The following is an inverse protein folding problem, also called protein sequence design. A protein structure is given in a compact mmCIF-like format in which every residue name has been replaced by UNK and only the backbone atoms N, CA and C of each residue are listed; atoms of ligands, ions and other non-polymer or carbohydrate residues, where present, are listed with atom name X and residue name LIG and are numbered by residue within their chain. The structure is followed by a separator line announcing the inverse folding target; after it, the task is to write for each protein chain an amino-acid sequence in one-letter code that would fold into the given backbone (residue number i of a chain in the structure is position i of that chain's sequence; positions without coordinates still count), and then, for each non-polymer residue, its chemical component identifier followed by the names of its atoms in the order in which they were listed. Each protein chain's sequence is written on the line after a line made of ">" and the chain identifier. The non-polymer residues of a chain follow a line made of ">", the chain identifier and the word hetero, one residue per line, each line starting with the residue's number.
data_IF_565147376471
#
_entry.id   IF_565147376471
#
_cell.length_a   1.000
_cell.length_b   1.000
_cell.length_c   1.000
_cell.angle_alpha   90.00
_cell.angle_beta   90.00
_cell.angle_gamma   90.00
#
_symmetry.space_group_name_H-M   'P 1'
#
loop_
_entity.id
_entity.type
_entity.pdbx_description
1 polymer ?
#
# COMPACT_ATOMS: atom_id res chain seq x y z
N UNK A 1 -4.20 15.06 19.25
CA UNK A 1 -4.68 14.11 18.13
C UNK A 1 -6.28 14.36 18.20
N UNK A 2 -6.83 14.59 17.60
CA UNK A 2 -8.33 15.29 17.38
C UNK A 2 -8.68 13.00 17.40
N UNK A 3 -9.87 13.53 18.57
CA UNK A 3 -10.29 12.00 18.53
C UNK A 3 -12.22 11.55 18.13
N UNK A 4 -12.38 10.77 17.66
CA UNK A 4 -13.86 11.33 16.99
C UNK A 4 -14.07 9.79 17.45
N UNK A 5 -15.68 9.87 18.56
CA UNK A 5 -15.87 8.83 19.31
C UNK A 5 -17.54 8.78 18.74
N UNK A 6 -17.60 7.35 18.62
CA UNK A 6 -18.67 6.84 17.93
C UNK A 6 -19.42 6.01 19.07
N UNK A 7 -20.68 6.39 19.84
CA UNK A 7 -21.53 5.75 20.72
C UNK A 7 -23.02 5.40 20.03
N UNK A 8 -23.18 3.99 20.40
CA UNK A 8 -24.45 3.72 19.77
C UNK A 8 -25.29 3.97 20.61
N UNK A 9 -26.74 4.67 20.07
CA UNK A 9 -27.82 4.92 20.40
C UNK A 9 -28.72 3.75 20.40
N UNK A 10 -28.89 3.09 19.40
CA UNK A 10 -29.60 2.00 19.44
C UNK A 10 -29.19 0.63 18.14
N UNK A 11 -29.44 -0.27 18.06
CA UNK A 11 -29.41 -1.46 16.80
C UNK A 11 -28.40 -0.95 15.64
N UNK A 12 -29.21 0.38 15.23
CA UNK A 12 -29.07 0.81 13.96
C UNK A 12 -28.55 2.33 13.94
N UNK A 13 -28.26 2.80 15.27
CA UNK A 13 -28.07 4.36 15.14
C UNK A 13 -26.76 4.57 16.07
N UNK A 14 -26.02 5.14 15.54
CA UNK A 14 -24.71 5.74 17.14
C UNK A 14 -24.85 7.37 16.66
N UNK A 15 -24.73 7.77 17.69
CA UNK A 15 -24.10 9.54 18.01
C UNK A 15 -22.71 9.40 17.92
N UNK A 16 -22.31 10.35 17.43
CA UNK A 16 -21.12 10.75 16.25
C UNK A 16 -20.43 12.15 17.19
N UNK A 17 -19.19 12.20 17.35
CA UNK A 17 -18.65 13.64 17.80
C UNK A 17 -18.78 14.69 17.04
N UNK A 18 -19.26 15.58 17.83
CA UNK A 18 -19.74 17.41 17.09
C UNK A 18 -18.51 17.97 16.40
N UNK A 19 -18.95 18.33 15.11
CA UNK A 19 -18.64 19.12 13.84
C UNK A 19 -18.80 20.56 14.10
N UNK A 20 -17.52 21.01 15.16
CA UNK A 20 -17.12 22.46 15.46
C UNK A 20 -17.05 23.43 14.04
N UNK A 21 -18.52 24.08 13.89
CA UNK A 21 -18.68 24.83 12.96
C UNK A 21 -17.64 26.62 13.10
N UNK A 22 -18.15 27.20 14.16
CA UNK A 22 -17.69 28.12 14.75
C UNK A 22 -17.82 27.73 16.33
N UNK A 23 -16.98 28.54 17.43
CA UNK A 23 -16.74 28.62 18.80
C UNK A 23 -16.16 30.12 19.02
N UNK A 24 -16.82 30.84 19.89
CA UNK A 24 -16.38 31.80 20.55
C UNK A 24 -16.57 31.68 22.44
N UNK A 25 -16.20 32.37 22.69
CA UNK A 25 -16.37 32.32 24.36
C UNK A 25 -17.81 32.32 24.93
N UNK A 26 -19.05 32.34 24.17
CA UNK A 26 -19.64 32.63 24.29
C UNK A 26 -21.39 32.34 23.80
N UNK A 27 -20.64 31.75 22.72
CA UNK A 27 -21.08 30.85 21.42
C UNK A 27 -20.86 29.82 20.87
N UNK A 28 -21.28 28.67 20.15
CA UNK A 28 -21.01 27.63 19.72
C UNK A 28 -22.07 27.03 18.65
N UNK A 29 -21.63 27.01 17.53
CA UNK A 29 -22.27 26.53 16.35
C UNK A 29 -21.74 24.99 16.05
N UNK A 30 -22.34 24.35 15.96
CA UNK A 30 -21.78 22.51 15.48
C UNK A 30 -23.16 21.86 14.84
N UNK A 31 -22.54 21.17 14.34
CA UNK A 31 -23.49 19.86 14.11
C UNK A 31 -23.13 18.38 14.48
N UNK A 32 -24.12 17.73 14.99
CA UNK A 32 -24.15 16.57 15.52
C UNK A 32 -24.02 15.65 14.71
N UNK A 33 -23.49 14.65 14.24
CA UNK A 33 -23.70 13.75 13.00
C UNK A 33 -24.32 12.08 13.92
N UNK A 34 -25.63 11.49 13.28
CA UNK A 34 -25.58 10.34 13.77
C UNK A 34 -25.15 9.44 12.64
N UNK A 35 -24.48 8.23 12.42
CA UNK A 35 -24.94 7.14 12.02
C UNK A 35 -25.99 6.73 11.86
N UNK A 36 -26.38 6.31 10.82
CA UNK A 36 -27.53 4.97 10.34
C UNK A 36 -27.33 3.84 9.49
N UNK A 37 -27.35 2.68 10.08
CA UNK A 37 -27.25 1.62 9.02
C UNK A 37 -28.35 1.60 8.21
N UNK A 38 -27.59 1.97 6.60
CA UNK A 38 -28.00 1.84 5.88
C UNK A 38 -28.07 0.99 4.55
N UNK A 39 -28.31 -0.44 4.80
CA UNK A 39 -27.52 -1.11 3.97
C UNK A 39 -27.79 -1.16 1.86
N UNK A 40 -29.53 -0.57 1.59
CA UNK A 40 -30.15 -0.20 0.48
C UNK A 40 -29.53 1.06 -0.11
N UNK A 41 -29.37 2.49 0.69
CA UNK A 41 -29.16 3.61 0.40
C UNK A 41 -27.83 4.38 1.24
N UNK A 42 -26.39 3.90 0.65
CA UNK A 42 -25.33 4.06 1.32
C UNK A 42 -25.26 5.95 1.72
N UNK A 43 -25.67 6.85 0.77
CA UNK A 43 -25.70 8.02 0.76
C UNK A 43 -26.71 8.46 1.91
N UNK A 44 -27.57 7.86 2.82
CA UNK A 44 -28.77 8.14 4.00
C UNK A 44 -27.52 7.28 4.87
N UNK A 45 -26.79 6.95 5.43
CA UNK A 45 -25.62 6.48 6.06
C UNK A 45 -25.84 7.69 7.39
N UNK A 46 -25.37 9.12 6.94
CA UNK A 46 -25.44 9.95 7.70
C UNK A 46 -26.92 10.84 8.09
N UNK A 47 -27.43 11.37 9.00
CA UNK A 47 -28.38 12.31 9.23
C UNK A 47 -27.82 13.41 10.56
N UNK A 48 -27.85 14.11 11.11
CA UNK A 48 -27.69 14.94 12.12
C UNK A 48 -28.40 16.33 12.38
N UNK A 49 -28.42 16.83 13.43
CA UNK A 49 -28.73 17.68 13.86
C UNK A 49 -27.51 18.93 13.95
N UNK A 50 -28.09 20.51 13.73
CA UNK A 50 -27.46 21.29 13.84
C UNK A 50 -28.13 22.46 15.07
N UNK A 51 -26.35 22.60 15.85
CA UNK A 51 -27.38 23.49 16.83
C UNK A 51 -26.62 24.24 17.43
N UNK A 52 -27.14 25.72 17.72
CA UNK A 52 -26.20 26.46 17.89
C UNK A 52 -26.48 26.68 19.66
N UNK A 53 -25.23 26.92 20.77
CA UNK A 53 -25.14 27.47 21.84
C UNK A 53 -24.92 28.93 21.96
N UNK A 54 -25.59 29.30 23.16
CA UNK A 54 -25.16 30.31 23.89
C UNK A 54 -25.04 30.82 25.29
N UNK A 55 -23.54 30.89 25.63
CA UNK A 55 -23.22 29.75 27.37
C UNK A 55 -23.63 31.48 28.02
N UNK A 56 -24.28 31.20 29.49
CA UNK A 56 -24.78 32.61 30.06
C UNK A 56 -23.33 32.57 30.64
N UNK A 57 -23.01 33.85 31.09
CA UNK A 57 -21.78 34.71 31.77
C UNK A 57 -21.38 33.87 33.25
N UNK A 58 -22.24 33.18 33.86
CA UNK A 58 -22.16 33.09 35.09
C UNK A 58 -22.46 32.13 35.90
N UNK A 59 -22.51 30.79 35.09
CA UNK A 59 -22.84 29.30 35.61
C UNK A 59 -22.34 28.43 34.76
N UNK A 60 -21.35 28.27 33.69
CA UNK A 60 -21.05 27.76 32.69
C UNK A 60 -21.37 26.51 32.57
N UNK A 61 -23.16 26.73 32.29
CA UNK A 61 -24.33 26.41 31.21
C UNK A 61 -25.14 27.02 30.38
N UNK A 62 -25.29 25.93 29.46
CA UNK A 62 -25.73 26.16 27.86
C UNK A 62 -27.05 26.70 28.10
N UNK A 63 -27.43 27.60 27.63
CA UNK A 63 -29.18 27.73 28.03
C UNK A 63 -30.22 27.17 26.44
N UNK A 64 -30.23 26.17 26.95
CA UNK A 64 -30.93 24.83 25.75
C UNK A 64 -32.67 26.02 25.25
N UNK A 65 -32.83 26.48 24.49
CA UNK A 65 -34.01 26.86 23.85
C UNK A 65 -34.29 26.05 23.00
N UNK A 66 -35.02 24.77 22.85
CA UNK A 66 -35.26 23.95 21.85
C UNK A 66 -36.11 24.08 20.75
N UNK A 67 -36.02 24.72 19.60
CA UNK A 67 -36.80 25.25 18.42
C UNK A 67 -36.86 23.58 17.45
N UNK A 68 -37.93 23.08 17.92
CA UNK A 68 -38.39 22.41 16.66
C UNK A 68 -38.93 22.72 15.27
N UNK A 69 -39.59 22.49 14.63
CA UNK A 69 -40.40 22.17 13.34
C UNK A 69 -41.56 22.22 13.34
N UNK A 70 -41.89 21.95 14.31
CA UNK A 70 -43.77 22.22 15.02
C UNK A 70 -43.51 23.86 15.58
N UNK A 71 -42.82 23.92 15.99
CA UNK A 71 -42.80 25.25 16.90
C UNK A 71 -42.73 26.68 15.77
N UNK A 72 -42.39 26.46 14.48
CA UNK A 72 -42.66 27.57 13.32
C UNK A 72 -44.11 27.42 12.78
N UNK A 73 -44.54 28.63 12.55
CA UNK A 73 -46.06 28.70 12.40
C UNK A 73 -46.42 28.71 10.44
N UNK A 74 -47.09 28.32 10.41
CA UNK A 74 -47.67 28.68 8.79
C UNK A 74 -47.06 29.91 8.13
N UNK A 75 -46.10 29.57 7.24
CA UNK A 75 -45.12 31.22 6.61
C UNK A 75 -44.07 32.04 7.96
N UNK A 76 -43.72 31.58 8.44
CA UNK A 76 -42.59 31.42 9.19
C UNK A 76 -41.30 30.28 8.76
N UNK A 77 -40.02 31.07 8.83
CA UNK A 77 -38.44 29.99 8.62
C UNK A 77 -37.83 30.63 9.59
N UNK A 78 -36.86 29.89 9.97
CA UNK A 78 -36.00 29.91 10.51
C UNK A 78 -34.51 29.84 9.59
N UNK A 79 -33.65 30.63 9.55
CA UNK A 79 -32.89 31.53 8.69
C UNK A 79 -31.23 31.08 9.39
N UNK A 80 -30.59 31.03 9.02
CA UNK A 80 -29.75 30.50 9.76
C UNK A 80 -28.27 30.74 8.76
N UNK A 81 -27.48 31.69 8.95
CA UNK A 81 -26.25 32.16 8.19
C UNK A 81 -25.36 31.41 8.30
N UNK A 82 -24.49 30.97 7.15
CA UNK A 82 -23.16 30.19 7.68
C UNK A 82 -21.90 31.26 6.47
N UNK A 83 -20.86 31.21 7.19
CA UNK A 83 -19.61 32.26 6.36
C UNK A 83 -19.17 31.12 6.15
N UNK A 84 -17.85 31.52 5.10
CA UNK A 84 -17.44 30.36 4.30
C UNK A 84 -16.73 29.70 4.97
N UNK A 85 -15.59 29.46 6.54
CA UNK A 85 -15.31 28.95 7.32
C UNK A 85 -16.41 27.67 7.78
N UNK A 86 -17.29 28.47 8.28
CA UNK A 86 -18.18 27.97 9.30
C UNK A 86 -18.56 26.83 7.94
N UNK A 87 -19.00 27.13 6.59
CA UNK A 87 -19.34 26.22 5.21
C UNK A 87 -18.25 25.37 5.03
N UNK A 88 -16.75 25.92 5.23
CA UNK A 88 -15.90 24.90 4.84
C UNK A 88 -15.99 23.65 6.29
N UNK A 89 -15.53 23.77 7.12
CA UNK A 89 -15.69 22.87 8.28
C UNK A 89 -16.70 22.29 8.47
N UNK A 90 -18.70 22.18 8.10
CA UNK A 90 -19.42 21.33 7.82
C UNK A 90 -18.99 20.58 6.92
N UNK A 91 -18.68 21.41 5.57
CA UNK A 91 -17.98 20.20 4.38
C UNK A 91 -17.02 18.97 4.86
N UNK A 92 -16.31 20.04 5.36
CA UNK A 92 -14.56 18.83 5.96
C UNK A 92 -15.53 17.84 7.03
N UNK A 93 -15.79 18.26 7.80
CA UNK A 93 -16.11 17.14 9.18
C UNK A 93 -17.03 16.10 8.84
N UNK A 94 -18.53 16.77 7.78
CA UNK A 94 -19.55 15.54 6.83
C UNK A 94 -18.56 14.71 6.02
N UNK A 95 -17.67 15.20 5.50
CA UNK A 95 -16.87 14.03 4.30
C UNK A 95 -15.99 13.37 4.99
N UNK A 96 -15.73 13.47 6.40
CA UNK A 96 -14.82 12.34 7.83
C UNK A 96 -15.35 11.26 8.10
N UNK A 97 -16.63 11.85 8.54
CA UNK A 97 -17.79 11.12 8.63
C UNK A 97 -18.26 10.36 8.03
N UNK A 98 -18.63 10.45 6.60
CA UNK A 98 -18.96 9.54 5.41
C UNK A 98 -17.70 8.56 5.21
N UNK A 99 -16.53 9.11 5.31
CA UNK A 99 -15.73 8.08 4.97
C UNK A 99 -15.32 7.41 5.94
N UNK A 100 -15.59 7.60 7.57
CA UNK A 100 -15.26 6.75 8.35
C UNK A 100 -16.85 5.84 8.61
N UNK A 101 -17.67 5.81 7.73
CA UNK A 101 -18.59 4.87 8.14
C UNK A 101 -18.96 4.30 6.90
N UNK A 102 -18.03 4.13 5.56
CA UNK A 102 -18.30 3.44 4.69
C UNK A 102 -17.43 1.91 4.97
N UNK A 103 -18.83 1.42 4.62
CA UNK A 103 -18.82 -0.50 4.70
C UNK A 103 -18.86 -0.96 6.34
N UNK A 104 -19.05 0.18 7.02
CA UNK A 104 -18.67 -0.10 8.79
C UNK A 104 -20.61 -0.15 8.96
N UNK A 105 -20.45 -1.21 10.24
CA UNK A 105 -21.89 -0.80 10.80
C UNK A 105 -22.03 -0.32 12.11
N UNK A 106 -22.85 0.24 12.47
CA UNK A 106 -23.45 0.98 13.66
C UNK A 106 -22.44 -0.01 14.61
N UNK A 107 -21.33 0.13 15.86
CA UNK A 107 -20.43 -0.38 16.38
C UNK A 107 -21.93 -0.78 17.67
N UNK A 108 -21.24 -2.28 18.41
CA UNK A 108 -22.52 -2.55 19.62
C UNK A 108 -22.12 -1.66 20.46
N UNK A 109 -20.57 -1.79 20.84
CA UNK A 109 -19.81 -0.48 22.13
C UNK A 109 -19.87 0.62 21.66
N UNK A 110 -19.49 1.65 22.43
CA UNK A 110 -18.60 2.76 22.06
C UNK A 110 -17.51 2.50 21.65
N UNK A 111 -16.76 3.38 20.83
CA UNK A 111 -15.73 3.42 20.19
C UNK A 111 -15.04 4.56 19.92
N UNK A 112 -13.65 4.59 20.11
CA UNK A 112 -12.92 6.11 19.70
C UNK A 112 -11.94 5.58 18.50
N UNK A 113 -11.75 6.66 17.86
CA UNK A 113 -11.04 6.44 16.26
C UNK A 113 -10.30 7.62 16.65
N UNK A 114 -8.90 7.53 16.48
CA UNK A 114 -7.41 8.45 16.57
C UNK A 114 -7.59 9.09 15.16
N UNK A 115 -8.18 10.75 15.06
CA UNK A 115 -7.28 10.75 13.35
C UNK A 115 -5.81 10.38 13.64
N UNK A 116 -5.07 9.48 12.47
CA UNK A 116 -3.57 9.74 12.60
C UNK A 116 -3.36 10.85 11.39
N UNK A 117 -2.01 10.99 11.19
CA UNK A 117 -1.81 12.00 10.42
C UNK A 117 -1.44 11.67 8.95
N UNK A 118 -2.07 10.11 9.13
CA UNK A 118 -2.06 8.84 7.94
C UNK A 118 -3.19 9.89 7.06
N UNK A 119 -3.43 10.75 6.83
CA UNK A 119 -5.07 11.42 5.99
C UNK A 119 -4.35 11.28 4.50
N UNK A 120 -3.25 11.06 4.21
CA UNK A 120 -3.13 10.92 3.05
C UNK A 120 -3.38 9.81 2.34
N UNK A 121 -3.30 8.00 3.05
CA UNK A 121 -3.45 7.07 2.18
C UNK A 121 -4.73 6.41 2.79
N UNK A 122 -5.59 6.86 3.44
CA UNK A 122 -6.90 6.60 3.51
C UNK A 122 -7.76 7.56 2.49
N UNK A 123 -7.36 8.97 2.37
CA UNK A 123 -7.65 9.65 1.39
C UNK A 123 -7.72 9.05 -0.16
N UNK A 124 -6.68 8.18 -0.43
CA UNK A 124 -6.34 7.50 -2.22
C UNK A 124 -7.04 6.32 -1.61
N UNK A 125 -6.92 5.45 -0.67
CA UNK A 125 -8.49 4.31 -0.83
C UNK A 125 -9.55 4.79 -1.04
N UNK A 126 -9.73 5.68 -0.22
CA UNK A 126 -11.06 6.58 -0.26
C UNK A 126 -11.52 6.82 -1.81
N UNK A 127 -11.05 7.62 -2.69
CA UNK A 127 -10.59 8.16 -4.15
C UNK A 127 -10.86 6.94 -4.63
N UNK A 128 -10.54 5.67 -4.41
CA UNK A 128 -10.56 4.40 -5.33
C UNK A 128 -11.97 4.00 -5.19
N UNK A 129 -12.20 4.20 -4.16
CA UNK A 129 -13.51 3.89 -3.40
C UNK A 129 -15.03 4.07 -3.96
N UNK A 130 -14.82 5.57 -4.28
CA UNK A 130 -15.08 6.77 -5.13
C UNK A 130 -15.61 6.76 -6.38
N UNK A 131 -14.60 5.97 -6.89
CA UNK A 131 -14.46 6.06 -8.11
C UNK A 131 -14.95 4.84 -8.87
N UNK A 132 -15.31 3.65 -7.95
CA UNK A 132 -15.41 2.49 -7.97
C UNK A 132 -17.04 2.38 -7.68
N UNK A 133 -17.73 3.21 -6.63
CA UNK A 133 -18.92 3.17 -6.42
C UNK A 133 -19.68 4.43 -6.89
N UNK A 134 -19.03 4.80 -8.02
CA UNK A 134 -19.62 5.85 -8.69
C UNK A 134 -19.31 6.18 -10.19
N UNK A 135 -19.38 5.05 -11.21
CA UNK A 135 -19.11 5.06 -11.96
C UNK A 135 -19.44 6.63 -13.36
N UNK A 136 -20.29 7.08 -12.51
CA UNK A 136 -20.63 8.87 -13.27
C UNK A 136 -19.77 9.53 -12.90
N UNK A 137 -18.76 9.45 -11.92
CA UNK A 137 -17.94 10.65 -12.01
C UNK A 137 -16.56 10.97 -12.59
N UNK A 138 -16.21 9.96 -13.13
CA UNK A 138 -15.57 9.66 -14.27
C UNK A 138 -16.05 10.52 -15.35
N UNK A 139 -17.44 10.34 -15.90
CA UNK A 139 -18.14 11.05 -16.83
C UNK A 139 -17.98 12.46 -16.73
N UNK A 140 -18.03 13.20 -15.51
CA UNK A 140 -17.42 14.34 -14.92
C UNK A 140 -16.71 15.18 -15.15
N UNK A 141 -15.46 14.48 -15.23
CA UNK A 141 -14.01 14.81 -15.05
C UNK A 141 -13.79 15.19 -16.45
N UNK A 142 -12.84 16.12 -16.92
CA UNK A 142 -11.95 15.95 -18.07
C UNK A 142 -11.53 14.89 -18.34
N UNK A 143 -10.70 14.50 -19.20
CA UNK A 143 -9.72 13.53 -19.80
C UNK A 143 -8.51 13.74 -19.13
N UNK A 144 -8.00 15.52 -19.09
CA UNK A 144 -6.94 16.03 -18.82
C UNK A 144 -6.53 15.34 -16.81
N UNK A 145 -7.90 15.57 -16.24
CA UNK A 145 -8.06 15.54 -14.86
C UNK A 145 -8.48 14.25 -14.57
N UNK A 146 -8.31 13.35 -15.39
CA UNK A 146 -8.15 12.04 -14.67
C UNK A 146 -7.36 11.42 -14.85
N UNK A 147 -6.12 11.98 -16.27
CA UNK A 147 -4.57 11.72 -16.53
C UNK A 147 -3.95 12.20 -14.97
N UNK A 148 -4.15 13.55 -14.87
CA UNK A 148 -3.37 13.94 -13.58
C UNK A 148 -3.63 12.96 -12.31
N UNK A 149 -5.29 12.82 -12.14
CA UNK A 149 -5.32 12.60 -10.98
C UNK A 149 -4.29 10.44 -11.12
N UNK A 150 -4.23 9.66 -11.64
CA UNK A 150 -3.67 8.35 -12.00
C UNK A 150 -2.51 8.46 -12.08
N UNK A 151 -2.02 9.46 -12.39
CA UNK A 151 -0.16 9.60 -12.46
C UNK A 151 -0.14 10.02 -10.85
N UNK A 152 -0.69 11.01 -10.44
CA UNK A 152 -0.56 11.49 -8.89
C UNK A 152 -0.74 10.44 -7.98
N UNK A 153 -1.61 9.58 -7.86
CA UNK A 153 -2.03 8.35 -7.60
C UNK A 153 -1.03 6.89 -7.46
N UNK A 154 -0.56 6.95 -8.84
CA UNK A 154 0.65 5.95 -9.10
C UNK A 154 1.79 6.78 -8.38
N UNK A 155 2.32 7.49 -8.61
CA UNK A 155 3.51 8.45 -7.50
C UNK A 155 3.63 8.20 -6.13
N UNK A 156 1.91 8.26 -5.98
CA UNK A 156 1.63 8.21 -4.40
C UNK A 156 2.39 6.91 -3.54
N UNK A 157 1.71 5.73 -4.64
CA UNK A 157 1.95 4.35 -4.63
C UNK A 157 3.52 4.17 -4.60
N UNK A 158 3.81 4.62 -5.66
CA UNK A 158 5.60 4.18 -5.49
C UNK A 158 6.44 4.72 -4.30
N UNK A 159 5.82 6.02 -3.66
CA UNK A 159 6.44 6.78 -2.97
C UNK A 159 6.50 5.51 -1.55
N UNK A 160 4.89 5.49 -1.24
CA UNK A 160 5.01 4.35 -0.07
C UNK A 160 5.57 3.30 0.16
N UNK A 161 5.37 2.47 -1.40
CA UNK A 161 6.45 1.18 -1.23
C UNK A 161 7.37 1.44 -0.98
N UNK A 162 8.11 2.63 -1.89
CA UNK A 162 9.73 2.92 -1.52
C UNK A 162 9.90 3.28 0.34
N UNK A 163 9.27 3.72 0.45
CA UNK A 163 9.59 4.44 1.92
C UNK A 163 9.11 3.13 2.95
N UNK A 164 8.00 1.87 2.44
CA UNK A 164 7.77 0.69 3.35
C UNK A 164 9.46 -0.20 3.21
N UNK A 165 10.09 -0.07 1.84
CA UNK A 165 11.32 -0.75 2.06
C UNK A 165 12.37 -0.27 2.46
N UNK A 166 12.26 0.92 2.36
CA UNK A 166 13.72 1.97 3.12
C UNK A 166 13.31 1.66 4.79
N UNK A 167 12.62 1.84 5.20
CA UNK A 167 12.08 1.92 6.78
C UNK A 167 12.38 0.11 7.46
N UNK A 168 12.84 -0.39 6.52
CA UNK A 168 12.84 -1.69 6.85
C UNK A 168 14.29 -2.82 6.45
N UNK A 169 15.33 -2.08 5.93
CA UNK A 169 15.92 -2.56 5.48
C UNK A 169 17.08 -3.42 6.40
N UNK A 170 16.74 -3.16 7.89
CA UNK A 170 17.69 -3.64 8.83
C UNK A 170 16.90 -5.15 9.06
N UNK A 171 15.42 -5.71 8.57
CA UNK A 171 15.07 -6.49 8.21
C UNK A 171 15.68 -7.70 7.98
N UNK A 172 15.78 -9.13 8.95
CA UNK A 172 16.32 -10.10 8.48
C UNK A 172 15.95 -11.21 8.31
N UNK A 173 14.18 -11.18 8.32
CA UNK A 173 13.55 -12.38 7.75
C UNK A 173 12.74 -12.36 6.38
N UNK A 174 13.43 -13.03 5.62
CA UNK A 174 13.06 -13.34 4.57
C UNK A 174 11.28 -13.52 4.06
N UNK A 175 10.69 -13.90 5.08
CA UNK A 175 9.20 -14.04 4.99
C UNK A 175 8.45 -12.92 4.90
N UNK A 176 8.88 -12.00 5.91
CA UNK A 176 8.72 -10.59 5.41
C UNK A 176 8.60 -10.03 4.22
N UNK A 177 9.99 -10.00 3.78
CA UNK A 177 9.93 -9.48 2.41
C UNK A 177 9.38 -10.42 1.34
N UNK A 178 9.47 -11.45 1.26
CA UNK A 178 7.85 -12.34 0.45
C UNK A 178 6.86 -11.45 0.31
N UNK A 179 6.21 -11.46 1.99
CA UNK A 179 4.75 -10.80 2.05
C UNK A 179 4.92 -9.57 0.77
N UNK A 180 5.74 -8.50 1.24
CA UNK A 180 5.92 -7.19 0.78
C UNK A 180 5.84 -7.32 -0.77
N UNK A 181 6.61 -7.86 -1.37
CA UNK A 181 6.69 -8.32 -2.86
C UNK A 181 5.37 -8.80 -3.45
N UNK A 182 4.97 -9.88 -2.66
CA UNK A 182 3.85 -10.61 -3.07
C UNK A 182 2.77 -9.72 -2.76
N UNK A 183 2.81 -8.50 -2.28
CA UNK A 183 1.26 -7.18 -2.36
C UNK A 183 1.88 -6.41 -3.09
N UNK A 184 3.53 -6.24 -3.66
CA UNK A 184 3.99 -5.38 -4.94
C UNK A 184 4.80 -5.91 -6.10
N UNK A 185 4.58 -6.72 -6.21
CA UNK A 185 5.06 -7.63 -7.56
C UNK A 185 5.06 -6.71 -8.55
N UNK A 186 4.89 -5.61 -9.15
CA UNK A 186 5.16 -4.33 -9.74
C UNK A 186 6.46 -3.98 -9.61
N UNK A 187 7.13 -4.11 -8.16
CA UNK A 187 8.43 -3.63 -7.55
C UNK A 187 9.88 -4.43 -8.52
N UNK A 188 9.34 -5.96 -8.77
CA UNK A 188 10.16 -6.87 -8.82
C UNK A 188 10.30 -7.34 -10.93
N UNK A 189 8.80 -6.60 -11.24
CA UNK A 189 8.99 -6.45 -12.95
C UNK A 189 9.98 -5.08 -13.36
N UNK A 190 10.15 -3.83 -12.67
CA UNK A 190 11.01 -3.65 -13.14
C UNK A 190 12.64 -3.53 -13.13
N UNK A 191 12.65 -4.64 -12.46
CA UNK A 191 14.39 -5.46 -12.78
C UNK A 191 14.72 -5.65 -14.55
N UNK A 192 13.26 -6.35 -15.15
CA UNK A 192 13.70 -6.58 -16.20
C UNK A 192 13.64 -5.43 -16.75
N UNK A 193 14.56 -5.79 -18.35
CA UNK A 193 14.45 -4.91 -19.52
C UNK A 193 13.65 -4.90 -20.31
N UNK A 194 12.68 -6.55 -20.46
CA UNK A 194 11.46 -6.78 -21.27
C UNK A 194 10.25 -6.45 -20.00
N UNK A 195 9.35 -6.78 -20.94
CA UNK A 195 7.58 -6.47 -20.51
C UNK A 195 7.23 -7.68 -19.39
N UNK A 196 8.07 -8.45 -18.53
CA UNK A 196 7.92 -9.54 -17.68
C UNK A 196 6.52 -8.64 -16.72
N UNK A 197 5.42 -9.83 -16.52
CA UNK A 197 4.34 -9.72 -15.84
C UNK A 197 4.42 -11.27 -14.49
N UNK A 198 3.97 -10.74 -12.88
CA UNK A 198 3.82 -11.66 -12.25
C UNK A 198 3.42 -12.90 -12.86
N UNK A 199 3.56 -14.17 -12.53
CA UNK A 199 3.10 -15.34 -13.13
C UNK A 199 2.23 -16.28 -11.95
N UNK A 200 3.41 -16.59 -10.77
CA UNK A 200 3.25 -17.53 -9.71
C UNK A 200 3.93 -16.94 -8.67
N UNK A 201 3.81 -17.40 -7.41
CA UNK A 201 4.00 -17.82 -6.28
C UNK A 201 4.31 -18.32 -5.64
N UNK A 202 5.14 -19.12 -5.10
CA UNK A 202 5.94 -20.45 -4.44
C UNK A 202 5.96 -21.32 -5.45
N UNK A 203 5.83 -21.55 -6.87
CA UNK A 203 5.63 -22.69 -7.67
C UNK A 203 6.61 -23.61 -7.10
N UNK A 204 5.68 -25.01 -7.49
CA UNK A 204 6.56 -25.69 -7.76
C UNK A 204 7.31 -26.21 -8.84
N UNK A 205 8.59 -26.20 -9.01
CA UNK A 205 9.03 -26.40 -9.91
C UNK A 205 9.66 -28.14 -10.05
N UNK A 206 9.53 -28.37 -9.24
CA UNK A 206 9.97 -30.46 -9.79
C UNK A 206 11.00 -30.69 -7.99
N UNK A 207 11.83 -31.99 -8.58
CA UNK A 207 12.42 -32.60 -7.26
C UNK A 207 11.82 -32.85 -6.04
N UNK A 208 10.69 -33.36 -5.83
CA UNK A 208 10.01 -34.02 -5.11
C UNK A 208 10.35 -35.75 -5.44
N UNK A 209 11.09 -35.93 -4.37
CA UNK A 209 11.00 -37.60 -4.47
C UNK A 209 9.48 -38.60 -4.19
N UNK A 210 9.62 -39.95 -4.07
CA UNK A 210 8.42 -40.81 -4.58
C UNK A 210 8.03 -40.46 -2.78
N UNK A 211 8.50 -40.34 -1.71
CA UNK A 211 8.04 -39.70 -0.46
C UNK A 211 6.67 -38.66 -0.36
N UNK A 212 7.35 -37.75 -1.29
CA UNK A 212 7.01 -36.08 -1.07
C UNK A 212 7.90 -35.47 -0.82
N UNK A 213 9.02 -35.82 -0.40
CA UNK A 213 9.87 -34.82 0.10
C UNK A 213 10.94 -34.17 -1.01
N UNK A 214 11.88 -33.37 -0.51
CA UNK A 214 12.34 -32.63 -1.37
C UNK A 214 12.40 -31.51 -2.44
N UNK A 215 10.81 -31.26 -2.30
CA UNK A 215 10.74 -30.31 -3.34
C UNK A 215 11.72 -29.03 -3.39
N UNK A 216 11.25 -28.48 -4.87
CA UNK A 216 11.82 -27.01 -4.95
C UNK A 216 10.93 -25.92 -4.94
N UNK A 217 10.68 -24.98 -4.69
CA UNK A 217 10.24 -23.79 -4.48
C UNK A 217 10.67 -22.25 -4.87
N UNK A 218 11.30 -21.86 -6.10
CA UNK A 218 11.67 -20.21 -6.06
C UNK A 218 10.28 -19.35 -5.49
N UNK A 219 10.69 -18.28 -4.80
CA UNK A 219 9.75 -17.10 -4.82
C UNK A 219 8.65 -16.59 -5.48
N UNK A 220 9.27 -16.45 -6.64
CA UNK A 220 8.57 -16.05 -8.10
C UNK A 220 8.85 -16.44 -9.32
N UNK A 221 8.02 -16.56 -9.70
CA UNK A 221 7.85 -16.57 -11.27
C UNK A 221 7.52 -15.60 -11.89
N UNK A 222 7.90 -14.98 -13.14
CA UNK A 222 7.55 -14.04 -13.99
C UNK A 222 7.86 -14.65 -14.92
N UNK A 223 6.39 -14.25 -15.77
CA UNK A 223 6.50 -14.36 -17.89
C UNK A 223 6.41 -12.99 -18.55
N UNK A 224 7.33 -13.48 -19.75
CA UNK A 224 7.09 -12.47 -20.56
C UNK A 224 5.70 -12.37 -20.98
N UNK A 225 5.37 -11.42 -21.33
CA UNK A 225 4.29 -11.01 -22.29
C UNK A 225 4.01 -11.48 -23.30
N UNK A 226 5.02 -12.05 -24.31
CA UNK A 226 5.14 -11.58 -25.63
C UNK A 226 5.58 -13.24 -26.05
N UNK A 227 6.93 -13.59 -25.11
CA UNK A 227 6.68 -14.70 -25.58
C UNK A 227 6.76 -16.26 -24.53
N UNK A 228 5.89 -15.89 -23.59
CA UNK A 228 5.37 -16.23 -22.70
C UNK A 228 6.71 -17.32 -21.79
N UNK A 229 7.77 -16.88 -22.21
CA UNK A 229 9.52 -17.06 -21.54
C UNK A 229 9.08 -16.82 -20.08
N UNK A 230 10.19 -17.63 -19.44
CA UNK A 230 9.81 -17.47 -17.69
C UNK A 230 10.96 -16.78 -17.30
N UNK A 231 11.09 -15.94 -15.81
CA UNK A 231 12.15 -15.43 -15.30
C UNK A 231 12.01 -16.21 -13.56
N UNK A 232 13.12 -16.86 -13.22
CA UNK A 232 13.16 -17.08 -11.88
C UNK A 232 12.97 -16.26 -11.15
N UNK A 233 12.59 -16.02 -9.66
CA UNK A 233 13.09 -14.77 -9.12
C UNK A 233 12.92 -15.49 -7.45
N UNK A 234 14.77 -15.19 -7.03
CA UNK A 234 14.77 -15.28 -4.97
C UNK A 234 14.84 -14.80 -4.71
N UNK A 235 14.95 -14.20 -3.71
CA UNK A 235 14.70 -13.09 -2.37
C UNK A 235 15.32 -13.47 -1.48
N UNK A 236 16.38 -12.93 -0.75
CA UNK A 236 17.17 -12.91 0.83
C UNK A 236 16.56 -11.44 1.05
N UNK A 237 17.69 -11.43 2.17
CA UNK A 237 17.25 -10.16 2.63
C UNK A 237 18.39 -9.14 2.95
N UNK A 238 18.04 -7.51 3.20
CA UNK A 238 19.07 -6.70 2.59
C UNK A 238 20.00 -6.56 3.73
N UNK A 239 20.05 -7.28 4.79
CA UNK A 239 21.17 -7.35 5.71
C UNK A 239 22.47 -8.71 5.51
N UNK A 240 21.92 -9.87 4.38
CA UNK A 240 22.43 -10.41 3.64
C UNK A 240 24.14 -9.77 3.36
N UNK A 241 25.37 -10.49 3.38
CA UNK A 241 26.30 -9.90 3.20
C UNK A 241 26.41 -10.40 1.54
N UNK A 242 27.05 -9.79 0.83
CA UNK A 242 27.87 -9.76 -0.28
C UNK A 242 28.94 -10.53 -0.46
N UNK A 243 29.96 -9.33 0.07
CA UNK A 243 31.33 -9.94 0.18
C UNK A 243 32.11 -10.25 1.32
N UNK A 244 32.82 -11.27 1.65
CA UNK A 244 33.98 -11.40 2.72
C UNK A 244 34.17 -10.06 3.56
N UNK A 245 34.43 -9.92 5.13
CA UNK A 245 34.99 -9.08 6.10
C UNK A 245 36.50 -9.29 5.73
N UNK A 246 37.12 -9.93 5.41
CA UNK A 246 38.42 -10.52 5.19
C UNK A 246 39.20 -10.29 3.86
N UNK A 247 39.95 -10.13 3.52
CA UNK A 247 40.80 -10.02 2.38
C UNK A 247 40.98 -11.04 1.77
N UNK A 248 40.77 -12.17 0.98
CA UNK A 248 41.65 -13.03 0.44
C UNK A 248 42.87 -13.08 -0.23
N UNK A 249 43.26 -12.01 -0.46
CA UNK A 249 44.61 -11.62 -1.42
C UNK A 249 44.42 -10.67 -1.71
N UNK A 250 45.80 -9.43 -1.88
CA UNK A 250 46.15 -8.71 -2.38
C UNK A 250 45.04 -7.60 -2.98
N UNK A 251 44.13 -7.14 -2.54
CA UNK A 251 42.87 -6.49 -3.27
C UNK A 251 42.04 -6.93 -3.36
N UNK A 252 41.62 -8.59 -3.10
CA UNK A 252 40.66 -9.32 -3.74
C UNK A 252 39.81 -9.89 -2.21
N UNK A 253 38.65 -10.09 -2.90
CA UNK A 253 37.80 -10.51 -1.81
C UNK A 253 36.80 -11.43 -2.04
N UNK A 254 36.70 -12.26 -1.02
CA UNK A 254 36.19 -13.42 -1.76
C UNK A 254 34.15 -13.11 -1.25
N UNK A 255 33.76 -13.66 -2.34
CA UNK A 255 32.11 -13.40 -1.93
C UNK A 255 31.77 -14.16 -0.79
N UNK A 256 30.24 -13.63 -0.30
CA UNK A 256 30.53 -14.07 0.91
C UNK A 256 29.46 -15.65 0.81
N UNK A 257 29.59 -16.05 1.95
CA UNK A 257 28.56 -18.20 1.89
C UNK A 257 27.36 -17.77 1.52
N UNK A 258 27.19 -16.58 2.20
CA UNK A 258 25.49 -16.53 1.90
C UNK A 258 24.97 -16.32 0.62
N UNK A 259 25.63 -15.28 0.10
CA UNK A 259 25.43 -15.32 -1.63
C UNK A 259 25.51 -16.25 -2.27
N UNK A 260 27.03 -17.04 -2.65
CA UNK A 260 27.44 -17.92 -2.89
C UNK A 260 26.37 -19.16 -3.05
N UNK A 261 25.50 -19.57 -1.45
CA UNK A 261 24.99 -20.68 -1.57
C UNK A 261 23.43 -19.94 -2.15
N UNK A 262 22.89 -18.37 -1.69
CA UNK A 262 21.46 -18.14 -2.87
C UNK A 262 21.90 -18.82 -4.29
N UNK A 263 22.73 -18.07 -4.51
CA UNK A 263 23.14 -18.11 -6.13
C UNK A 263 23.60 -19.81 -6.34
N UNK A 264 23.58 -20.83 -5.85
CA UNK A 264 24.04 -22.21 -6.13
C UNK A 264 22.37 -22.80 -5.68
N UNK A 265 21.37 -22.40 -4.82
CA UNK A 265 20.20 -22.26 -4.37
C UNK A 265 19.66 -22.05 -5.96
N UNK A 266 19.42 -21.05 -6.42
CA UNK A 266 18.50 -20.55 -7.99
C UNK A 266 19.07 -21.54 -9.02
N UNK A 267 20.15 -21.58 -8.75
CA UNK A 267 20.86 -22.11 -10.10
C UNK A 267 20.25 -23.94 -9.78
N UNK A 268 19.95 -24.54 -8.75
CA UNK A 268 19.82 -26.23 -8.52
C UNK A 268 17.99 -25.55 -8.90
N UNK A 269 17.20 -24.40 -8.70
CA UNK A 269 16.17 -24.65 -8.98
C UNK A 269 15.58 -24.72 -10.35
N UNK A 270 16.63 -24.12 -10.94
CA UNK A 270 16.57 -23.64 -12.40
C UNK A 270 16.63 -25.10 -12.94
N UNK A 271 17.96 -25.86 -12.59
CA UNK A 271 18.26 -26.71 -13.69
C UNK A 271 17.56 -27.55 -13.12
N UNK A 272 16.70 -28.23 -12.07
CA UNK A 272 15.18 -28.82 -11.59
C UNK A 272 14.20 -28.47 -12.41
N UNK A 273 13.66 -27.18 -12.77
CA UNK A 273 12.74 -26.90 -13.73
C UNK A 273 13.08 -26.92 -14.71
N UNK A 274 14.45 -27.50 -15.22
CA UNK A 274 14.56 -27.88 -16.82
C UNK A 274 14.18 -29.20 -17.08
N UNK A 275 14.38 -30.55 -16.54
CA UNK A 275 14.52 -31.53 -16.08
C UNK A 275 13.27 -31.70 -15.81
N UNK A 276 12.03 -31.21 -15.71
CA UNK A 276 10.86 -31.33 -15.26
C UNK A 276 10.09 -30.54 -15.96
N UNK A 277 10.65 -30.25 -16.73
CA UNK A 277 9.32 -28.99 -17.70
C UNK A 277 8.24 -29.53 -18.14
N UNK A 278 8.91 -30.82 -19.20
CA UNK A 278 7.76 -31.54 -19.93
C UNK A 278 6.63 -31.77 -19.01
N UNK A 279 6.79 -32.24 -17.66
CA UNK A 279 6.14 -32.52 -17.10
C UNK A 279 5.10 -31.67 -16.32
N UNK A 280 5.92 -30.47 -15.76
CA UNK A 280 5.12 -29.27 -14.87
C UNK A 280 4.16 -28.66 -16.22
N UNK A 281 4.48 -28.63 -17.14
CA UNK A 281 3.80 -27.47 -18.47
C UNK A 281 2.79 -28.75 -18.70
N UNK A 282 3.02 -29.87 -18.96
CA UNK A 282 1.43 -31.08 -19.00
C UNK A 282 0.69 -30.47 -17.92
N UNK A 283 1.03 -30.59 -16.66
CA UNK A 283 -0.27 -30.80 -15.38
C UNK A 283 -0.46 -29.39 -15.34
N UNK A 284 0.22 -28.30 -15.95
CA UNK A 284 -0.12 -27.05 -15.97
C UNK A 284 -1.20 -26.02 -16.34
N UNK A 285 -2.77 -25.64 -16.24
CA UNK A 285 -2.96 -25.26 -16.90
C UNK A 285 -3.10 -24.16 -17.80
N UNK A 286 -2.04 -23.15 -17.02
CA UNK A 286 -1.31 -21.69 -17.56
C UNK A 286 -0.26 -22.46 -17.99
N UNK A 287 0.54 -22.20 -19.31
CA UNK A 287 1.10 -22.54 -20.36
C UNK A 287 2.37 -21.66 -20.23
N UNK A 288 3.46 -22.30 -19.94
CA UNK A 288 4.85 -21.24 -20.26
C UNK A 288 5.81 -22.17 -21.12
N UNK A 289 6.71 -20.94 -21.33
CA UNK A 289 8.14 -21.49 -21.82
C UNK A 289 9.31 -20.88 -21.05
N UNK A 290 10.16 -22.09 -21.16
CA UNK A 290 11.06 -22.18 -20.40
C UNK A 290 12.56 -22.55 -21.59
N UNK A 291 12.36 -21.65 -21.98
CA UNK A 291 13.90 -20.93 -22.74
C UNK A 291 15.14 -20.50 -22.55
N UNK A 292 15.83 -21.19 -22.22
CA UNK A 292 17.05 -20.28 -21.60
C UNK A 292 16.81 -18.79 -20.47
N UNK A 293 15.59 -18.98 -19.83
CA UNK A 293 15.61 -17.90 -19.14
C UNK A 293 16.50 -17.79 -17.75
N UNK A 294 16.15 -16.77 -17.49
CA UNK A 294 17.17 -15.68 -16.59
C UNK A 294 16.61 -15.99 -15.13
N UNK A 295 17.83 -15.85 -14.47
CA UNK A 295 17.34 -15.94 -12.78
C UNK A 295 17.43 -14.91 -12.01
N UNK A 296 16.57 -14.03 -11.23
CA UNK A 296 17.14 -13.24 -10.54
C UNK A 296 17.02 -13.15 -8.78
N UNK A 297 18.51 -12.91 -8.22
CA UNK A 297 18.17 -12.94 -7.09
C UNK A 297 18.70 -11.45 -6.39
N UNK A 298 17.53 -11.18 -5.79
CA UNK A 298 17.44 -9.80 -4.69
C UNK A 298 18.07 -10.17 -3.23
N UNK A 299 18.76 -9.30 -2.92
CA UNK A 299 19.67 -9.72 -2.01
C UNK A 299 20.72 -8.54 -1.74
N UNK A 300 20.86 -8.42 0.00
CA UNK A 300 21.62 -7.24 0.21
C UNK A 300 21.83 -5.80 0.19
N UNK A 301 22.86 -5.19 0.39
CA UNK A 301 23.04 -3.69 -0.28
C UNK A 301 24.26 -3.44 -0.71
N UNK A 302 24.53 -3.17 -1.80
CA UNK A 302 26.04 -2.51 -2.77
C UNK A 302 26.11 -1.75 -2.09
N UNK A 303 25.51 -0.93 -1.31
CA UNK A 303 25.93 0.71 -1.12
C UNK A 303 26.97 0.40 0.22
N UNK A 304 26.94 -0.96 1.20
CA UNK A 304 27.75 -1.51 2.21
C UNK A 304 29.37 -1.88 1.71
N UNK A 305 29.29 -1.75 0.24
CA UNK A 305 30.93 -2.28 -0.12
C UNK A 305 31.58 -0.39 -0.84
N UNK A 306 30.43 0.58 -1.25
CA UNK A 306 31.09 1.49 -1.96
C UNK A 306 32.52 2.26 -0.76
N UNK A 307 32.34 2.77 0.16
CA UNK A 307 33.05 2.68 1.44
C UNK A 307 35.03 1.96 0.83
N UNK A 308 34.92 0.93 0.43
CA UNK A 308 35.89 -0.04 -0.35
C UNK A 308 36.24 -0.57 -1.32
N UNK A 309 36.54 0.30 -2.48
CA UNK A 309 36.36 0.46 -3.80
C UNK A 309 36.97 -1.57 -4.24
N UNK A 310 37.95 -2.16 -3.45
CA UNK A 310 38.17 -2.92 -3.94
C UNK A 310 37.56 -4.32 -3.53
N UNK A 311 36.42 -4.29 -2.21
CA UNK A 311 35.07 -5.18 -2.07
C UNK A 311 34.01 -4.76 -3.01
N UNK A 312 33.96 -3.22 -3.80
CA UNK A 312 33.12 -3.02 -4.37
C UNK A 312 33.40 -3.92 -6.04
N UNK A 313 34.80 -4.10 -6.49
CA UNK A 313 35.49 -4.47 -7.43
C UNK A 313 35.10 -5.84 -7.35
N UNK A 314 35.63 -6.45 -6.55
CA UNK A 314 35.32 -8.01 -6.35
C UNK A 314 33.65 -8.51 -6.60
N UNK A 315 33.04 -7.67 -5.68
CA UNK A 315 31.53 -7.68 -6.07
C UNK A 315 31.21 -7.90 -7.70
N UNK A 316 31.46 -6.12 -8.28
CA UNK A 316 31.41 -6.51 -10.14
C UNK A 316 31.58 -7.46 -10.55
N UNK A 317 33.15 -7.75 -10.37
CA UNK A 317 33.64 -8.81 -11.18
C UNK A 317 33.03 -10.29 -11.17
N UNK A 318 31.86 -10.64 -9.74
CA UNK A 318 31.52 -11.80 -9.66
C UNK A 318 30.18 -11.54 -10.34
N UNK A 319 29.46 -10.85 -9.97
CA UNK A 319 28.41 -10.97 -10.54
C UNK A 319 28.07 -10.58 -12.16
N UNK A 320 29.12 -9.85 -12.78
CA UNK A 320 28.91 -9.61 -14.30
C UNK A 320 29.34 -11.22 -14.86
N UNK A 321 29.93 -11.65 -14.48
CA UNK A 321 30.13 -13.16 -14.99
C UNK A 321 29.49 -14.30 -14.78
N UNK A 322 28.60 -14.15 -14.03
CA UNK A 322 27.27 -14.69 -13.63
C UNK A 322 26.54 -14.87 -14.82
N UNK A 323 26.48 -15.87 -16.13
CA UNK A 323 25.97 -15.95 -17.14
C UNK A 323 24.54 -15.72 -17.15
N UNK A 324 23.61 -16.42 -16.06
CA UNK A 324 22.06 -17.21 -16.17
C UNK A 324 21.76 -16.35 -14.53
N UNK A 325 22.43 -15.62 -14.16
CA UNK A 325 21.92 -14.88 -12.45
C UNK A 325 22.34 -13.85 -12.67
N UNK A 326 20.89 -12.98 -12.56
CA UNK A 326 21.43 -11.34 -12.15
C UNK A 326 21.34 -11.27 -10.55
N UNK A 327 22.11 -10.26 -9.98
CA UNK A 327 22.12 -10.54 -8.81
C UNK A 327 21.71 -8.54 -8.39
N UNK A 328 20.97 -8.24 -7.91
CA UNK A 328 20.74 -6.96 -7.29
C UNK A 328 20.44 -6.57 -6.28
N UNK A 329 20.81 -5.72 -5.50
CA UNK A 329 20.65 -5.15 -4.07
C UNK A 329 19.47 -4.52 -3.73
N UNK A 330 19.30 -4.68 -2.81
CA UNK A 330 17.93 -3.82 -2.35
C UNK A 330 17.91 -2.24 -2.51
N UNK A 331 19.12 -1.83 -2.71
CA UNK A 331 19.59 -0.12 -2.79
C UNK A 331 19.16 -0.18 -4.26
N UNK A 332 19.13 -0.58 -5.23
CA UNK A 332 19.74 -0.55 -6.81
C UNK A 332 17.91 -0.75 -6.84
N UNK A 333 17.47 -1.86 -6.06
CA UNK A 333 16.12 -2.09 -6.24
C UNK A 333 15.24 -0.35 -6.30
N UNK A 334 15.55 0.04 -4.89
CA UNK A 334 15.01 1.57 -5.11
C UNK A 334 15.36 2.49 -5.87
N UNK A 335 16.56 2.33 -6.16
CA UNK A 335 17.34 3.43 -7.26
C UNK A 335 16.10 3.10 -8.48
N UNK A 336 15.92 2.06 -8.64
CA UNK A 336 14.88 1.94 -10.10
C UNK A 336 13.55 2.34 -9.50
N UNK A 337 13.38 2.62 -8.93
CA UNK A 337 11.85 2.60 -7.82
C UNK A 337 11.79 4.68 -8.05
N UNK A 338 13.24 5.13 -7.76
CA UNK A 338 13.46 6.80 -7.70
C UNK A 338 13.38 7.54 -8.94
N UNK A 339 14.07 6.54 -10.09
CA UNK A 339 14.40 6.55 -11.20
C UNK A 339 12.37 6.87 -11.84
N UNK A 340 11.69 6.27 -11.73
CA UNK A 340 10.52 5.75 -12.01
C UNK A 340 9.39 7.04 -10.89
N UNK A 341 9.82 7.75 -10.22
CA UNK A 341 9.02 8.70 -9.55
C UNK A 341 9.65 10.10 -10.16
N UNK A 342 10.49 10.44 -10.20
CA UNK A 342 11.73 11.48 -11.02
C UNK A 342 10.89 11.25 -12.47
N UNK A 343 10.82 10.62 -13.49
CA UNK A 343 10.11 10.37 -14.51
C UNK A 343 8.47 10.50 -15.01
N UNK A 344 7.66 10.79 -13.58
CA UNK A 344 6.44 10.65 -13.15
C UNK A 344 5.78 12.04 -13.22
N UNK A 345 6.76 12.60 -12.24
CA UNK A 345 6.99 13.90 -11.80
C UNK A 345 7.33 15.05 -12.49
N UNK A 346 7.98 14.64 -14.09
CA UNK A 346 8.52 15.68 -14.82
C UNK A 346 7.36 15.83 -15.56
#
# INVERSE_FOLDING_TARGET
>A
MEQIKITPTSSVTADMSPIILSETIRTQTLFEPIQVDNEKEPKKRIKGKLVFKRIKKDIGSFDLKKISKRDIGSNEYVELQFDSDETYNLAKGLYEYFVLTIGRKTPFKPQTYIKSNTQEEEQIQHLHQIIQDTPNILSLLEQSDIDILSVTLRVKELKNTKTLIEKNLGNNDEGFWQSIFSEHTWVISQIFSMPYLFFREQPYVGGKGIDNSSGKFPDYLYRSKLTNNIAVVEIKTPTTKLISSSEYRSGVYAVHNELSGAVGQLLSQRDTLYKNYTNTIYYSDDKFNALNFSCILIVGNVSTLVENQSKCASFELYRNELRNVQIIGFDELLAKIDIMIQLLET
#
